data_IF_688063453851
#
_entry.id   IF_688063453851
#
_cell.length_a   1.000
_cell.length_b   1.000
_cell.length_c   1.000
_cell.angle_alpha   90.00
_cell.angle_beta   90.00
_cell.angle_gamma   90.00
#
_symmetry.space_group_name_H-M   'P 1'
#
loop_
_entity.id
_entity.type
_entity.pdbx_description
1 polymer ?
#
# COMPACT_ATOMS: atom_id res chain seq x y z
N UNK A 1 6.30 5.61 16.90
CA UNK A 1 6.44 6.03 15.47
C UNK A 1 5.14 6.20 14.61
N UNK A 2 5.58 6.17 13.89
CA UNK A 2 4.75 7.22 12.84
C UNK A 2 4.38 6.38 11.72
N UNK A 3 2.81 6.04 11.38
CA UNK A 3 2.57 5.18 10.20
C UNK A 3 1.74 6.10 8.57
N UNK A 4 2.30 5.64 7.84
CA UNK A 4 1.35 6.23 6.68
C UNK A 4 0.72 5.50 6.19
N UNK A 5 -0.76 5.61 6.15
CA UNK A 5 -1.89 4.87 5.20
C UNK A 5 -1.94 5.68 3.94
N UNK A 6 -1.81 4.75 2.79
CA UNK A 6 -2.98 4.99 1.50
C UNK A 6 -4.12 4.17 1.74
N UNK A 7 -5.32 4.34 1.95
CA UNK A 7 -6.22 4.31 1.33
C UNK A 7 -7.47 4.51 0.13
N UNK A 8 -7.28 3.28 -0.54
CA UNK A 8 -8.14 3.29 -1.73
C UNK A 8 -9.49 2.59 -1.70
N UNK A 9 -10.21 3.40 -1.57
CA UNK A 9 -12.11 2.80 -1.95
C UNK A 9 -12.67 3.82 -2.07
N UNK A 10 -13.84 4.19 -2.89
CA UNK A 10 -14.51 4.82 -3.06
C UNK A 10 -16.02 4.61 -2.25
N UNK A 11 -16.11 3.92 -1.36
CA UNK A 11 -17.39 3.89 -0.78
C UNK A 11 -17.06 3.84 0.67
N UNK A 12 -17.15 4.80 1.33
CA UNK A 12 -17.31 5.02 2.93
C UNK A 12 -17.62 4.06 3.64
N UNK A 13 -18.63 3.17 3.95
CA UNK A 13 -18.98 2.04 4.80
C UNK A 13 -18.20 0.63 4.17
N UNK A 14 -17.36 0.29 3.58
CA UNK A 14 -16.78 -0.71 3.27
C UNK A 14 -16.07 -1.15 4.07
N UNK A 15 -15.87 -2.48 4.36
CA UNK A 15 -15.43 -3.06 4.55
C UNK A 15 -13.70 -3.11 4.55
N UNK A 16 -13.19 -2.58 4.13
CA UNK A 16 -11.67 -1.38 3.53
C UNK A 16 -11.71 -0.43 4.64
N UNK A 17 -12.39 0.08 4.88
CA UNK A 17 -13.02 1.83 5.95
C UNK A 17 -12.70 1.02 7.12
N UNK A 18 -13.58 -0.29 7.29
CA UNK A 18 -13.27 -0.66 8.80
C UNK A 18 -12.18 -1.24 9.37
N UNK A 19 -11.00 -1.65 8.33
CA UNK A 19 -9.95 -2.46 8.96
C UNK A 19 -8.82 -1.02 8.78
N UNK A 20 -9.41 0.23 8.45
CA UNK A 20 -8.37 1.04 8.29
C UNK A 20 -8.93 1.57 9.81
N UNK A 21 -10.31 1.99 10.38
CA UNK A 21 -10.31 2.03 10.91
C UNK A 21 -9.92 1.52 12.22
N UNK A 22 -9.85 0.04 12.21
CA UNK A 22 -9.14 -1.28 13.25
C UNK A 22 -7.86 -0.87 13.14
N UNK A 23 -7.01 -0.34 12.06
CA UNK A 23 -5.55 -0.06 12.26
C UNK A 23 -5.22 1.10 13.20
N UNK A 24 -5.87 1.99 12.65
CA UNK A 24 -5.84 3.64 13.47
C UNK A 24 -6.08 2.97 14.64
N UNK A 25 -7.29 2.47 15.45
CA UNK A 25 -7.60 2.15 16.54
C UNK A 25 -6.26 1.36 17.08
N UNK A 26 -5.65 0.82 16.86
CA UNK A 26 -4.40 -0.01 17.16
C UNK A 26 -3.32 0.70 17.27
N UNK A 27 -2.96 1.54 16.23
CA UNK A 27 -2.02 2.70 16.52
C UNK A 27 -1.81 3.53 17.68
N UNK A 28 -3.49 4.14 18.25
CA UNK A 28 -3.47 4.89 18.84
C UNK A 28 -3.68 3.93 20.63
N UNK A 29 -4.11 3.23 20.63
CA UNK A 29 -3.57 2.13 21.45
C UNK A 29 -2.25 1.98 22.33
N UNK A 30 -1.26 1.97 21.15
CA UNK A 30 -0.03 2.14 21.38
C UNK A 30 0.71 3.27 21.56
N UNK A 31 0.23 4.59 20.81
CA UNK A 31 0.84 5.82 21.50
C UNK A 31 1.49 6.31 19.67
N UNK A 32 0.89 5.73 19.07
CA UNK A 32 1.66 5.84 17.36
C UNK A 32 1.04 6.90 17.01
N UNK A 33 2.03 7.86 15.92
CA UNK A 33 1.12 8.74 15.35
C UNK A 33 0.89 7.57 13.86
N UNK A 34 -0.17 8.62 13.13
CA UNK A 34 -0.53 8.47 11.81
C UNK A 34 -1.29 9.58 11.15
N UNK A 35 -1.04 9.17 9.67
CA UNK A 35 -1.51 9.73 8.52
C UNK A 35 -2.08 9.14 7.74
N UNK A 36 -2.99 9.35 6.83
CA UNK A 36 -4.10 9.03 5.67
C UNK A 36 -4.03 9.65 4.36
N UNK A 37 -3.64 9.11 3.49
CA UNK A 37 -3.92 9.27 2.25
C UNK A 37 -5.28 8.72 1.62
N UNK A 38 -6.10 9.35 1.37
CA UNK A 38 -7.72 8.98 1.10
C UNK A 38 -7.45 9.68 -0.27
N UNK A 39 -6.63 8.73 -1.02
CA UNK A 39 -6.37 8.73 -2.90
C UNK A 39 -7.83 9.17 -3.29
N UNK A 40 -8.80 8.19 -3.45
CA UNK A 40 -10.09 8.45 -4.19
C UNK A 40 -10.54 9.82 -3.97
N UNK A 41 -10.43 10.57 -2.47
CA UNK A 41 -11.09 11.42 -2.02
C UNK A 41 -9.61 13.00 -2.43
N UNK A 42 -8.65 12.48 -2.19
CA UNK A 42 -7.52 14.08 -2.67
C UNK A 42 -7.78 14.21 -4.10
N UNK A 43 -8.51 13.59 -4.95
CA UNK A 43 -8.77 13.72 -6.19
C UNK A 43 -7.27 13.69 -7.06
N UNK A 44 -7.10 12.68 -7.00
CA UNK A 44 -5.58 12.26 -7.77
C UNK A 44 -5.84 11.73 -8.86
N UNK A 45 -5.06 12.21 -9.94
CA UNK A 45 -5.04 11.36 -11.36
C UNK A 45 -3.81 10.51 -11.32
N UNK A 46 -4.54 9.11 -11.26
CA UNK A 46 -3.46 8.09 -11.46
C UNK A 46 -2.77 7.81 -13.22
N UNK A 47 -3.75 8.51 -13.81
CA UNK A 47 -2.80 8.33 -15.21
C UNK A 47 -1.43 8.76 -15.46
N UNK A 48 0.13 7.95 -15.65
CA UNK A 48 0.75 8.90 -16.17
C UNK A 48 0.87 9.44 -17.46
N UNK A 49 1.17 10.31 -17.81
CA UNK A 49 1.16 11.53 -18.97
C UNK A 49 2.71 11.71 -19.31
N UNK A 50 2.60 11.92 -20.79
CA UNK A 50 3.84 12.69 -21.85
C UNK A 50 4.57 13.77 -20.75
N UNK A 51 3.84 14.34 -19.81
CA UNK A 51 4.63 15.74 -19.04
C UNK A 51 5.14 15.20 -17.86
N UNK A 52 4.65 13.77 -17.43
CA UNK A 52 5.11 13.31 -16.27
C UNK A 52 6.69 12.36 -16.67
N UNK A 53 6.43 11.56 -17.61
CA UNK A 53 7.40 10.87 -19.00
C UNK A 53 9.06 11.96 -18.80
N UNK A 54 8.31 13.14 -19.48
CA UNK A 54 9.63 13.83 -19.44
C UNK A 54 10.25 13.99 -18.46
N UNK A 55 10.01 14.32 -17.09
CA UNK A 55 10.43 14.48 -15.69
C UNK A 55 11.17 13.21 -15.25
N UNK A 56 10.31 11.91 -15.54
CA UNK A 56 10.80 10.65 -14.90
C UNK A 56 12.12 10.30 -14.96
N UNK A 57 13.22 10.42 -15.62
CA UNK A 57 14.28 10.40 -15.76
C UNK A 57 14.94 10.72 -14.97
N UNK A 58 14.31 11.93 -14.76
CA UNK A 58 15.67 12.70 -13.94
C UNK A 58 14.89 12.75 -12.00
N UNK A 59 13.87 12.14 -11.65
CA UNK A 59 13.43 11.48 -10.19
C UNK A 59 12.62 13.12 -10.10
N UNK A 60 11.84 13.74 -11.18
CA UNK A 60 11.39 15.09 -11.01
C UNK A 60 9.59 14.95 -11.41
N UNK A 61 9.03 15.71 -10.93
CA UNK A 61 7.46 15.81 -11.23
C UNK A 61 6.94 16.74 -11.59
N UNK A 62 6.08 16.83 -12.61
CA UNK A 62 4.89 18.17 -12.93
C UNK A 62 3.74 18.43 -11.54
N UNK A 63 3.46 17.27 -11.54
CA UNK A 63 1.75 16.89 -10.37
C UNK A 63 2.60 17.05 -9.18
N UNK A 64 2.61 18.84 -8.23
CA UNK A 64 2.68 18.97 -6.76
C UNK A 64 2.19 17.94 -5.84
N UNK A 65 1.31 17.22 -6.17
CA UNK A 65 1.03 16.28 -5.19
C UNK A 65 2.50 15.10 -5.41
N UNK A 66 2.41 14.66 -5.81
CA UNK A 66 3.68 13.18 -6.14
C UNK A 66 4.59 14.11 -5.18
N UNK A 67 4.73 15.29 -5.11
CA UNK A 67 6.00 15.71 -4.17
C UNK A 67 5.45 15.86 -2.41
N UNK A 68 4.24 15.90 -2.66
CA UNK A 68 3.42 15.84 -1.22
C UNK A 68 3.31 14.35 -0.91
N UNK A 69 2.80 13.65 -1.49
CA UNK A 69 3.22 12.30 -1.53
C UNK A 69 4.48 11.71 -1.15
N UNK A 70 5.18 11.79 -1.65
CA UNK A 70 6.67 11.74 -1.12
C UNK A 70 7.54 12.15 -0.05
N UNK A 71 7.13 13.27 0.31
CA UNK A 71 7.63 13.87 1.75
C UNK A 71 6.52 13.26 2.99
N UNK A 72 5.18 13.21 2.62
CA UNK A 72 4.44 12.09 3.95
C UNK A 72 5.19 10.90 4.07
N UNK A 73 5.43 9.79 2.97
CA UNK A 73 5.88 8.76 2.74
C UNK A 73 7.29 8.88 3.51
N UNK A 74 8.00 9.77 3.52
CA UNK A 74 9.54 10.05 3.90
C UNK A 74 9.15 10.35 5.41
N UNK A 75 8.33 10.81 5.87
CA UNK A 75 7.97 11.57 7.31
C UNK A 75 7.75 10.02 8.12
N UNK A 76 7.72 8.71 7.42
CA UNK A 76 7.02 7.86 7.97
C UNK A 76 7.52 6.50 8.29
N UNK A 77 7.43 6.23 9.38
CA UNK A 77 8.43 4.94 9.65
C UNK A 77 7.96 3.17 9.10
N UNK A 78 6.44 3.43 8.99
CA UNK A 78 5.80 2.43 8.37
C UNK A 78 4.48 2.92 7.46
N UNK A 79 4.34 2.30 6.09
CA UNK A 79 3.74 2.47 4.90
C UNK A 79 2.37 1.60 4.87
N UNK A 80 1.47 1.46 4.69
CA UNK A 80 0.36 1.25 4.83
C UNK A 80 -0.65 1.14 3.54
N UNK A 81 -0.62 0.03 2.80
CA UNK A 81 -1.52 0.25 1.78
C UNK A 81 -2.71 -0.66 2.21
N UNK A 82 -3.81 -0.42 2.26
CA UNK A 82 -5.68 -0.58 2.21
C UNK A 82 -6.57 -0.23 1.01
N UNK A 83 -6.92 -1.36 0.05
CA UNK A 83 -7.35 -2.20 -0.98
C UNK A 83 -8.24 -3.01 -1.03
N UNK A 84 -9.19 -2.76 -1.93
CA UNK A 84 -9.79 -3.96 -2.56
C UNK A 84 -9.20 -4.88 -3.97
N UNK A 85 -9.09 -6.34 -4.14
CA UNK A 85 -8.23 -7.04 -4.97
C UNK A 85 -8.98 -6.63 -6.00
N UNK A 86 -9.21 -5.78 -7.24
CA UNK A 86 -9.91 -6.23 -8.58
C UNK A 86 -9.08 -6.61 -9.47
N UNK A 87 -9.73 -7.17 -10.36
CA UNK A 87 -9.05 -8.43 -11.20
C UNK A 87 -7.55 -8.60 -10.90
N UNK A 88 -7.09 -9.50 -9.69
CA UNK A 88 -6.29 -10.02 -9.40
C UNK A 88 -5.35 -9.11 -9.09
N UNK A 89 -5.00 -8.14 -8.77
CA UNK A 89 -4.58 -6.94 -8.49
C UNK A 89 -4.86 -5.60 -8.17
N UNK A 90 -4.16 -4.77 -7.50
CA UNK A 90 -4.71 -3.21 -7.03
C UNK A 90 -5.40 -2.51 -7.53
N UNK A 91 -6.22 -1.49 -7.65
CA UNK A 91 -7.15 -0.69 -8.12
C UNK A 91 -6.04 0.69 -9.00
N UNK A 92 -6.80 1.09 -10.18
CA UNK A 92 -6.23 2.31 -10.84
C UNK A 92 -5.38 3.10 -9.59
N UNK A 93 -5.93 3.48 -9.13
CA UNK A 93 -5.32 4.76 -8.20
C UNK A 93 -4.37 4.34 -7.42
N UNK A 94 -4.15 2.99 -6.59
CA UNK A 94 -3.37 2.72 -6.26
C UNK A 94 -2.06 2.24 -6.87
N UNK A 95 -2.21 1.72 -8.27
CA UNK A 95 -1.24 1.09 -8.74
C UNK A 95 -0.77 2.70 -9.98
N UNK A 96 -1.57 3.90 -9.91
CA UNK A 96 -1.11 4.79 -10.39
C UNK A 96 -0.14 5.67 -10.06
N UNK A 97 -0.66 5.83 -8.21
CA UNK A 97 0.10 6.05 -7.11
C UNK A 97 1.57 5.45 -7.09
N UNK A 98 2.18 3.84 -6.96
CA UNK A 98 3.07 3.65 -7.51
C UNK A 98 3.77 3.60 -8.54
N UNK A 99 2.85 4.12 -9.65
CA UNK A 99 3.93 4.58 -11.26
C UNK A 99 4.18 6.38 -10.98
N UNK A 100 3.47 6.92 -10.64
CA UNK A 100 4.07 8.72 -10.45
C UNK A 100 4.81 9.12 -9.19
N UNK A 101 4.80 8.28 -8.18
CA UNK A 101 5.20 8.38 -7.05
C UNK A 101 6.41 7.62 -6.82
N UNK A 102 6.65 6.40 -7.11
CA UNK A 102 7.96 5.75 -6.72
C UNK A 102 9.16 6.10 -7.86
N UNK A 103 9.47 7.69 -8.16
CA UNK A 103 10.61 7.47 -8.73
C UNK A 103 12.09 8.08 -8.85
N UNK A 104 12.67 7.60 -9.91
CA UNK A 104 14.12 7.51 -9.81
C UNK A 104 14.83 8.62 -8.51
N UNK A 105 16.08 8.13 -8.33
CA UNK A 105 16.74 9.07 -7.40
C UNK A 105 15.94 9.41 -6.14
N UNK A 106 14.50 9.12 -5.74
CA UNK A 106 14.30 8.74 -4.35
C UNK A 106 13.53 7.49 -4.05
N UNK A 107 13.12 6.95 -4.83
CA UNK A 107 12.75 5.62 -4.39
C UNK A 107 13.49 4.43 -4.87
N UNK A 108 14.50 4.46 -5.69
CA UNK A 108 15.81 3.80 -6.30
C UNK A 108 16.67 4.17 -6.86
N UNK A 109 17.57 3.96 -7.30
CA UNK A 109 18.50 4.88 -8.50
C UNK A 109 19.16 3.71 -8.85
N UNK A 110 19.41 4.06 -10.19
CA UNK A 110 20.87 3.11 -11.19
C UNK A 110 21.61 2.79 -10.55
N UNK A 111 22.81 1.75 -10.50
CA UNK A 111 24.05 1.16 -10.15
C UNK A 111 24.63 0.68 -11.65
N UNK A 112 25.89 0.92 -11.49
CA UNK A 112 26.56 0.33 -12.71
C UNK A 112 26.79 -0.93 -12.90
N UNK A 113 25.60 -1.92 -12.06
CA UNK A 113 25.25 -3.03 -11.94
C UNK A 113 23.95 -3.37 -13.12
N UNK A 114 23.28 -4.59 -13.20
CA UNK A 114 22.04 -4.69 -13.61
C UNK A 114 21.18 -4.11 -12.82
N UNK A 115 21.58 -4.30 -11.70
CA UNK A 115 19.81 -4.44 -10.59
C UNK A 115 20.41 -2.69 -9.89
N UNK A 116 19.44 -2.23 -9.93
CA UNK A 116 18.88 -0.73 -9.73
C UNK A 116 19.24 -0.89 -7.82
N UNK A 117 19.62 -0.23 -6.77
CA UNK A 117 19.64 -0.27 -5.55
C UNK A 117 18.46 0.70 -5.36
N UNK A 118 17.64 0.03 -4.03
CA UNK A 118 16.00 0.47 -3.99
C UNK A 118 16.97 1.92 -2.15
N UNK A 119 15.99 2.69 -2.43
CA UNK A 119 16.49 3.86 -1.41
C UNK A 119 15.61 3.76 -0.03
N UNK A 120 14.50 3.06 -0.20
CA UNK A 120 12.88 3.30 0.47
C UNK A 120 13.39 1.94 1.97
N UNK A 121 14.57 1.27 2.01
CA UNK A 121 14.62 0.27 2.95
C UNK A 121 14.49 0.62 4.29
N UNK A 122 14.33 1.62 4.78
CA UNK A 122 14.39 1.93 6.29
C UNK A 122 12.49 1.76 6.46
N UNK A 123 11.87 1.92 5.78
CA UNK A 123 9.90 1.96 5.90
C UNK A 123 10.03 -0.13 6.13
N UNK A 124 8.73 0.02 6.86
CA UNK A 124 7.87 -1.06 7.45
C UNK A 124 7.02 -1.01 6.57
N UNK A 125 6.80 -2.05 5.77
CA UNK A 125 5.69 -2.42 4.92
C UNK A 125 4.28 -3.10 5.24
N UNK A 126 3.18 -2.87 5.55
CA UNK A 126 1.86 -3.32 5.44
C UNK A 126 0.74 -3.18 4.17
N UNK A 127 0.25 -4.81 3.73
CA UNK A 127 -0.48 -4.48 2.93
C UNK A 127 -1.79 -5.29 3.19
N UNK A 128 -2.76 -4.46 3.41
CA UNK A 128 -4.05 -4.97 3.70
C UNK A 128 -5.23 -5.13 2.61
N UNK A 129 -5.37 -6.39 2.13
CA UNK A 129 -6.33 -6.32 0.98
C UNK A 129 -7.82 -7.41 1.52
N UNK A 130 -9.07 -6.91 0.70
CA UNK A 130 -9.96 -7.69 0.61
C UNK A 130 -10.10 -8.59 -1.05
N UNK A 131 -11.01 -10.02 -0.80
CA UNK A 131 -10.87 -10.41 -2.14
C UNK A 131 -12.15 -11.05 -1.76
N UNK A 132 -12.72 -11.40 -3.01
CA UNK A 132 -14.06 -12.72 -2.99
C UNK A 132 -14.26 -13.37 -2.55
N UNK A 133 -12.34 -14.28 -3.12
CA UNK A 133 -12.17 -15.24 -3.45
C UNK A 133 -11.42 -15.81 -2.34
N UNK A 134 -11.37 -17.26 -1.53
CA UNK A 134 -10.40 -17.62 -0.46
C UNK A 134 -8.98 -17.44 -0.65
N UNK A 135 -8.15 -17.23 -0.13
CA UNK A 135 -6.23 -17.00 -0.48
C UNK A 135 -6.14 -17.94 -0.78
N UNK A 136 -6.01 -18.89 -0.46
CA UNK A 136 -5.73 -20.53 -1.13
C UNK A 136 -5.97 -20.46 -2.52
N UNK A 137 -7.25 -20.22 -2.95
CA UNK A 137 -7.84 -19.97 -4.36
C UNK A 137 -6.73 -19.32 -5.14
N UNK A 138 -6.52 -18.16 -5.07
CA UNK A 138 -6.22 -16.84 -5.62
C UNK A 138 -4.57 -17.57 -5.27
N UNK A 139 -3.96 -18.12 -4.79
CA UNK A 139 -2.61 -18.62 -4.73
C UNK A 139 -2.16 -19.88 -5.95
N UNK A 140 -3.40 -20.70 -5.93
CA UNK A 140 -3.18 -21.98 -6.90
C UNK A 140 -3.90 -21.10 -8.42
N UNK A 141 -4.67 -20.67 -8.21
CA UNK A 141 -5.74 -20.83 -9.95
C UNK A 141 -4.88 -19.19 -10.51
N UNK A 142 -4.71 -18.28 -9.71
CA UNK A 142 -4.61 -17.00 -10.07
C UNK A 142 -2.98 -16.40 -9.85
N UNK A 143 -1.56 -18.00 -9.93
CA UNK A 143 -0.72 -17.56 -9.40
C UNK A 143 -0.32 -16.85 -8.56
N UNK A 144 -1.09 -15.89 -7.42
CA UNK A 144 -0.41 -14.85 -6.35
C UNK A 144 0.10 -13.65 -6.61
N UNK A 145 -0.98 -13.50 -7.63
CA UNK A 145 -0.19 -12.31 -8.71
C UNK A 145 0.46 -11.04 -7.91
N UNK A 146 -0.75 -10.42 -6.69
CA UNK A 146 -0.53 -9.67 -5.87
C UNK A 146 1.01 -9.70 -5.16
N UNK A 147 1.12 -10.98 -4.52
CA UNK A 147 2.29 -11.37 -3.56
C UNK A 147 3.79 -10.72 -4.41
N UNK A 148 3.40 -11.45 -5.73
CA UNK A 148 4.31 -11.31 -6.71
C UNK A 148 4.49 -10.00 -7.54
N UNK A 149 3.85 -9.31 -7.90
CA UNK A 149 4.02 -7.44 -8.40
C UNK A 149 4.10 -6.64 -7.25
N UNK A 150 3.42 -6.67 -6.21
CA UNK A 150 3.42 -5.96 -5.68
C UNK A 150 4.52 -6.06 -4.14
N UNK A 151 4.51 -7.17 -3.07
CA UNK A 151 5.19 -7.85 -2.32
C UNK A 151 6.92 -7.64 -2.54
N UNK A 152 6.75 -8.54 -3.69
CA UNK A 152 8.26 -9.01 -3.78
C UNK A 152 8.83 -8.18 -5.40
N UNK A 153 8.22 -8.14 -6.16
CA UNK A 153 8.51 -6.98 -7.58
C UNK A 153 8.60 -5.34 -6.74
N UNK A 154 7.52 -4.43 -6.83
CA UNK A 154 7.69 -3.34 -5.96
C UNK A 154 8.32 -3.39 -5.24
N UNK A 155 7.68 -3.12 -4.10
CA UNK A 155 8.71 -2.83 -2.44
C UNK A 155 10.00 -3.94 -2.43
N UNK A 156 10.12 -5.19 -3.34
CA UNK A 156 11.51 -5.48 -3.42
C UNK A 156 12.54 -4.60 -3.69
N UNK A 157 12.21 -3.87 -5.10
CA UNK A 157 12.70 -3.48 -6.24
C UNK A 157 13.73 -1.63 -5.66
N UNK A 158 12.56 -1.36 -5.06
CA UNK A 158 12.63 0.28 -4.02
C UNK A 158 13.57 -0.68 -2.49
N UNK A 159 13.99 -1.81 -2.06
CA UNK A 159 14.78 -2.11 -1.26
C UNK A 159 14.27 -2.44 0.21
N UNK A 160 12.92 -2.21 0.15
CA UNK A 160 12.32 -2.97 1.38
C UNK A 160 12.66 -4.39 1.80
N UNK A 161 13.38 -4.53 3.07
CA UNK A 161 13.91 -5.90 3.23
C UNK A 161 11.94 -7.15 3.27
N UNK A 162 12.64 -8.20 2.81
CA UNK A 162 11.69 -9.19 2.84
C UNK A 162 10.76 -9.67 4.53
N UNK A 163 11.70 -9.58 5.83
CA UNK A 163 11.05 -9.26 7.49
C UNK A 163 10.36 -8.11 7.40
N UNK A 164 10.37 -6.91 6.81
CA UNK A 164 9.78 -5.36 6.97
C UNK A 164 8.37 -5.40 6.13
N UNK A 165 8.00 -6.63 5.19
CA UNK A 165 6.97 -6.40 4.42
C UNK A 165 5.89 -7.84 5.19
N UNK A 166 4.47 -7.03 5.17
CA UNK A 166 3.48 -7.80 5.58
C UNK A 166 2.48 -7.72 5.10
N UNK A 167 1.83 -8.68 4.49
CA UNK A 167 0.46 -8.86 3.79
C UNK A 167 -0.78 -9.50 4.27
N UNK A 168 -1.39 -8.57 4.83
CA UNK A 168 -2.60 -9.09 5.31
C UNK A 168 -3.94 -9.50 4.40
N UNK A 169 -4.75 -10.17 4.14
CA UNK A 169 -5.53 -10.92 3.19
C UNK A 169 -6.66 -11.09 4.06
N UNK A 170 -7.62 -10.30 3.77
CA UNK A 170 -9.23 -11.25 3.85
C UNK A 170 -10.26 -11.80 3.00
N UNK A 171 -10.06 -12.85 2.56
CA UNK A 171 -10.57 -13.65 1.52
C UNK A 171 -11.48 -14.08 1.67
N UNK A 172 -12.51 -14.19 0.67
CA UNK A 172 -14.18 -14.28 0.79
C UNK A 172 -15.03 -13.46 1.53
N UNK A 173 -14.87 -12.29 1.13
CA UNK A 173 -14.91 -11.45 2.06
C UNK A 173 -16.49 -11.06 1.76
N UNK A 174 -17.58 -11.42 1.09
CA UNK A 174 -19.19 -11.18 0.59
C UNK A 174 -19.55 -12.08 1.51
N UNK A 175 -18.64 -13.60 1.79
CA UNK A 175 -19.70 -14.14 2.51
C UNK A 175 -19.05 -15.01 4.28
N UNK A 176 -18.25 -13.86 4.53
CA UNK A 176 -18.21 -13.95 6.03
C UNK A 176 -19.01 -13.34 6.64
N UNK A 177 -19.55 -13.63 7.74
CA UNK A 177 -20.29 -13.59 8.71
C UNK A 177 -19.83 -12.31 9.79
N UNK A 178 -20.71 -11.97 10.23
CA UNK A 178 -20.39 -10.70 11.08
C UNK A 178 -19.37 -11.04 12.52
N UNK A 179 -19.58 -11.94 13.22
CA UNK A 179 -18.90 -12.73 14.27
C UNK A 179 -17.41 -12.59 13.24
N UNK A 180 -17.24 -13.44 12.78
CA UNK A 180 -15.87 -13.27 11.71
C UNK A 180 -15.31 -11.77 11.23
N UNK A 181 -15.97 -11.14 10.91
CA UNK A 181 -15.97 -9.84 10.46
C UNK A 181 -14.99 -9.27 12.06
N UNK A 182 -15.99 -9.31 12.70
CA UNK A 182 -15.45 -8.94 14.02
C UNK A 182 -13.98 -9.22 13.98
N UNK A 183 -13.93 -10.48 14.33
CA UNK A 183 -12.28 -10.96 14.98
C UNK A 183 -11.33 -10.72 13.96
N UNK A 184 -11.40 -10.69 12.72
CA UNK A 184 -10.40 -10.08 11.93
C UNK A 184 -10.05 -8.59 12.05
N UNK A 185 -11.30 -7.69 12.49
CA UNK A 185 -11.04 -6.30 12.84
C UNK A 185 -9.83 -6.53 14.19
N UNK A 186 -10.66 -7.00 15.01
CA UNK A 186 -9.59 -7.12 16.41
C UNK A 186 -8.60 -7.78 16.12
N UNK A 187 -8.10 -8.37 15.29
CA UNK A 187 -6.62 -9.34 14.74
C UNK A 187 -6.02 -7.94 13.76
N UNK A 188 -6.72 -6.88 13.41
CA UNK A 188 -6.10 -5.62 12.46
C UNK A 188 -5.60 -5.28 13.56
N UNK A 189 -6.36 -4.42 14.69
CA UNK A 189 -6.08 -3.75 15.45
C UNK A 189 -5.23 -4.43 16.72
N UNK A 190 -4.91 -5.60 16.54
CA UNK A 190 -3.80 -5.80 18.05
C UNK A 190 -2.79 -6.38 17.16
N UNK A 191 -2.46 -6.55 15.73
CA UNK A 191 -1.28 -5.89 15.01
C UNK A 191 -0.73 -5.06 15.35
N UNK A 192 -1.57 -3.92 14.68
CA UNK A 192 -0.89 -2.39 14.95
C UNK A 192 -0.79 -2.07 16.34
N UNK A 193 -1.58 -2.24 16.82
CA UNK A 193 -1.15 -2.03 18.25
C UNK A 193 0.43 -2.68 18.82
N UNK A 194 0.92 -3.64 18.40
CA UNK A 194 2.17 -4.30 18.39
C UNK A 194 3.21 -4.33 17.48
N UNK A 195 3.14 -2.89 16.90
CA UNK A 195 4.23 -2.31 15.82
C UNK A 195 5.02 -1.57 16.74
#
# INVERSE_FOLDING_TARGET
>A
MRALFLFDHPHENSYCRALLDAAVAGLRDAGHEYDIIDIYRDGFDPVLKTEDLAHYGEGTFSDAKVGEYQRRVDAADHFVMIFPVWWQVMPALSKGFLDKVLLPKWSFEETSGMVPRGLLSRLGVTVITTMGFPHWYYRLFFGNALAGALMRGTFGFIGIPRRHRRWINIGNVARIGDAARRRRLDRVRRYFAAL
#
